data_IF_128483905539
#
_entry.id   IF_128483905539
#
_cell.length_a   1.000
_cell.length_b   1.000
_cell.length_c   1.000
_cell.angle_alpha   90.00
_cell.angle_beta   90.00
_cell.angle_gamma   90.00
#
_symmetry.space_group_name_H-M   'P 1'
#
loop_
_entity.id
_entity.type
_entity.pdbx_description
1 polymer ?
#
# COMPACT_ATOMS: atom_id res chain seq x y z
N UNK A 1 3.28 -18.77 -4.64
CA UNK A 1 3.17 -17.00 -3.98
C UNK A 1 4.15 -17.09 -3.33
N UNK A 2 4.84 -15.96 -3.04
CA UNK A 2 5.66 -15.44 -2.12
C UNK A 2 5.10 -15.25 -0.98
N UNK A 3 5.86 -15.69 -0.16
CA UNK A 3 5.74 -15.94 1.51
C UNK A 3 4.99 -14.37 2.11
N UNK A 4 4.52 -13.75 1.18
CA UNK A 4 4.34 -12.17 1.95
C UNK A 4 3.25 -11.92 3.20
N UNK A 5 2.29 -13.40 2.67
CA UNK A 5 1.26 -13.76 3.55
C UNK A 5 1.32 -13.68 5.30
N UNK A 6 1.28 -12.59 5.63
CA UNK A 6 1.06 -12.01 7.20
C UNK A 6 2.21 -12.57 8.12
N UNK A 7 3.06 -13.17 7.95
CA UNK A 7 4.30 -13.73 8.37
C UNK A 7 5.66 -12.72 8.62
N UNK A 8 5.60 -11.78 7.49
CA UNK A 8 7.17 -11.00 7.59
C UNK A 8 6.33 -9.52 8.59
N UNK A 9 7.61 -9.00 9.05
CA UNK A 9 6.61 -7.87 9.82
C UNK A 9 7.19 -6.72 9.13
N UNK A 10 6.96 -6.21 8.44
CA UNK A 10 7.80 -4.86 7.51
C UNK A 10 7.01 -3.38 8.48
N UNK A 11 7.50 -2.69 8.58
CA UNK A 11 7.32 -1.53 8.82
C UNK A 11 5.61 -0.59 8.09
N UNK A 12 6.07 -0.69 6.60
CA UNK A 12 5.04 -0.13 5.95
C UNK A 12 5.12 -1.14 4.63
N UNK A 13 3.89 -1.86 4.48
CA UNK A 13 3.81 -2.57 2.96
C UNK A 13 3.06 -2.03 2.32
N UNK A 14 3.29 -2.18 0.68
CA UNK A 14 2.08 -2.36 -0.30
C UNK A 14 1.66 -3.23 -1.46
N UNK A 15 0.76 -3.89 -1.36
CA UNK A 15 0.61 -4.77 -1.91
C UNK A 15 -0.57 -4.30 -3.04
N UNK A 16 -0.53 -4.66 -3.96
CA UNK A 16 -1.46 -5.04 -5.32
C UNK A 16 -2.48 -6.23 -5.70
N UNK A 17 -3.80 -5.98 -5.22
CA UNK A 17 -4.77 -7.18 -5.58
C UNK A 17 -4.47 -7.86 -6.56
N UNK A 18 -4.41 -7.12 -7.89
CA UNK A 18 -4.23 -7.87 -8.47
C UNK A 18 -3.54 -7.30 -9.79
N UNK A 19 -1.97 -8.08 -9.38
CA UNK A 19 -0.86 -7.95 -10.24
C UNK A 19 -1.23 -8.87 -11.42
N UNK A 20 -0.64 -8.16 -12.78
CA UNK A 20 -0.61 -8.52 -13.86
C UNK A 20 1.00 -8.69 -14.01
N UNK A 21 1.24 -9.77 -15.46
CA UNK A 21 2.43 -9.64 -16.57
C UNK A 21 2.68 -8.86 -17.25
N UNK A 22 3.54 -7.44 -17.32
CA UNK A 22 3.51 -7.00 -18.71
C UNK A 22 3.75 -7.59 -19.83
N UNK A 23 3.09 -7.28 -20.64
CA UNK A 23 2.37 -7.41 -21.76
C UNK A 23 3.42 -7.66 -23.17
N UNK A 24 4.47 -6.35 -22.70
CA UNK A 24 6.09 -6.25 -23.64
C UNK A 24 7.01 -6.99 -22.53
N UNK A 25 7.76 -8.03 -22.54
CA UNK A 25 8.98 -8.40 -21.94
C UNK A 25 9.91 -8.50 -22.60
N UNK A 26 11.28 -7.60 -21.90
CA UNK A 26 12.73 -7.47 -22.15
C UNK A 26 13.19 -8.62 -21.94
N UNK A 27 14.71 -8.98 -22.31
CA UNK A 27 15.86 -9.72 -21.53
C UNK A 27 16.08 -9.65 -20.62
N UNK A 28 15.56 -8.57 -19.64
CA UNK A 28 16.09 -8.11 -18.33
C UNK A 28 15.38 -8.37 -17.68
N UNK A 29 14.10 -8.54 -18.15
CA UNK A 29 12.43 -9.18 -17.11
C UNK A 29 12.70 -10.46 -17.14
N UNK A 30 13.22 -11.45 -17.46
CA UNK A 30 13.04 -12.76 -17.63
C UNK A 30 14.35 -13.30 -16.98
N UNK A 31 15.80 -12.69 -16.90
CA UNK A 31 16.49 -12.76 -16.31
C UNK A 31 16.53 -12.21 -14.52
N UNK A 32 15.90 -11.44 -14.36
CA UNK A 32 15.50 -10.92 -13.10
C UNK A 32 13.91 -11.61 -12.47
N UNK A 33 13.51 -12.61 -12.95
CA UNK A 33 12.31 -13.15 -12.81
C UNK A 33 10.85 -12.12 -12.68
N UNK A 34 10.88 -11.45 -13.06
CA UNK A 34 9.52 -10.53 -12.78
C UNK A 34 8.31 -11.08 -13.41
N UNK A 35 8.34 -11.63 -14.09
CA UNK A 35 7.30 -12.56 -14.67
C UNK A 35 6.76 -12.70 -13.85
N UNK A 36 7.70 -13.44 -12.40
CA UNK A 36 6.77 -14.40 -10.95
C UNK A 36 6.52 -13.35 -10.01
N UNK A 37 6.42 -11.79 -10.35
CA UNK A 37 6.31 -11.08 -9.14
C UNK A 37 6.15 -9.69 -9.61
N UNK A 38 5.14 -9.92 -10.57
CA UNK A 38 4.24 -8.45 -11.11
C UNK A 38 3.84 -7.87 -10.27
N UNK A 39 4.49 -6.23 -10.87
CA UNK A 39 4.30 -5.43 -9.80
C UNK A 39 2.88 -4.19 -10.11
N UNK A 40 2.50 -4.61 -11.19
CA UNK A 40 1.69 -3.80 -12.44
C UNK A 40 0.70 -4.04 -12.77
N UNK A 41 -0.45 -3.31 -13.45
CA UNK A 41 -1.14 -3.59 -13.78
C UNK A 41 -1.14 -3.40 -15.43
N UNK A 42 -1.79 -3.57 -17.02
CA UNK A 42 -1.58 -3.64 -17.56
C UNK A 42 -3.02 -2.63 -17.77
N UNK A 43 -2.47 -1.82 -18.74
CA UNK A 43 -3.75 -0.56 -19.04
C UNK A 43 -4.03 0.17 -20.41
N UNK A 44 -5.13 0.47 -20.68
CA UNK A 44 -5.45 0.84 -22.02
C UNK A 44 -4.91 2.39 -22.23
N UNK A 45 -4.39 3.28 -22.97
CA UNK A 45 -4.12 4.21 -22.83
C UNK A 45 -4.73 4.90 -24.29
N UNK A 46 -5.18 6.46 -24.12
CA UNK A 46 -5.80 6.97 -25.18
C UNK A 46 -4.99 8.33 -25.03
N UNK A 47 -4.32 8.55 -26.52
CA UNK A 47 -3.74 10.02 -26.39
C UNK A 47 -4.40 11.43 -27.40
N UNK A 48 -5.36 11.59 -26.36
CA UNK A 48 -6.26 13.06 -27.05
C UNK A 48 -6.59 13.54 -25.89
N UNK A 49 -6.58 15.09 -26.48
CA UNK A 49 -7.27 16.16 -25.90
C UNK A 49 -8.16 15.91 -25.27
N UNK A 50 -8.94 15.98 -24.01
CA UNK A 50 -10.21 15.59 -23.40
C UNK A 50 -10.60 16.29 -22.28
N UNK A 51 -11.91 16.83 -22.77
CA UNK A 51 -12.05 18.29 -21.77
C UNK A 51 -11.25 19.08 -21.04
N UNK A 52 -9.98 19.30 -21.24
CA UNK A 52 -9.18 20.36 -20.75
C UNK A 52 -8.90 19.46 -19.14
N UNK A 53 -9.14 18.50 -18.49
CA UNK A 53 -8.47 18.23 -17.06
C UNK A 53 -7.35 17.43 -17.21
N UNK A 54 -7.14 17.01 -18.95
CA UNK A 54 -5.66 16.31 -19.22
C UNK A 54 -4.59 17.33 -19.10
N UNK A 55 -4.68 18.87 -18.66
CA UNK A 55 -3.84 19.61 -18.77
C UNK A 55 -2.35 19.09 -17.96
N UNK A 56 -1.19 19.69 -18.89
CA UNK A 56 0.07 19.15 -18.20
C UNK A 56 0.50 17.49 -18.05
N UNK A 57 0.71 17.66 -16.58
CA UNK A 57 0.62 15.94 -16.51
C UNK A 57 -0.57 14.73 -15.63
N UNK A 58 -1.81 15.49 -16.24
CA UNK A 58 -2.91 15.32 -15.66
C UNK A 58 -3.24 14.30 -16.31
N UNK A 59 -3.80 12.94 -15.49
CA UNK A 59 -4.37 11.75 -16.65
C UNK A 59 -5.68 12.10 -16.49
N UNK A 60 -6.60 11.77 -17.04
CA UNK A 60 -8.10 11.30 -16.98
C UNK A 60 -8.46 9.82 -16.96
N UNK A 61 -8.77 9.44 -15.73
CA UNK A 61 -9.27 7.70 -15.33
C UNK A 61 -10.77 7.66 -15.93
N UNK A 62 -11.02 5.99 -16.07
CA UNK A 62 -12.08 5.78 -16.45
C UNK A 62 -12.38 5.15 -14.62
N UNK A 63 -13.98 6.06 -14.47
CA UNK A 63 -14.45 5.46 -13.34
C UNK A 63 -14.82 4.41 -12.60
N UNK A 64 -15.39 3.60 -13.97
CA UNK A 64 -16.32 2.10 -13.85
C UNK A 64 -15.10 1.07 -13.64
N UNK A 65 -13.97 1.82 -14.14
CA UNK A 65 -12.64 0.77 -14.28
C UNK A 65 -11.81 0.73 -12.70
N UNK A 66 -12.16 2.08 -12.49
CA UNK A 66 -11.29 2.18 -11.02
C UNK A 66 -12.25 1.06 -9.62
N UNK A 67 -13.99 1.60 -9.79
CA UNK A 67 -15.00 0.78 -9.00
C UNK A 67 -14.70 -0.72 -9.52
N UNK A 68 -14.01 -1.59 -10.88
CA UNK A 68 -13.87 -2.96 -10.97
C UNK A 68 -12.61 -3.58 -10.16
N UNK A 69 -11.81 -2.45 -9.45
CA UNK A 69 -10.31 -2.71 -8.45
C UNK A 69 -9.48 -2.21 -9.83
N UNK A 70 -9.08 -1.58 -10.86
CA UNK A 70 -8.00 -1.24 -11.02
C UNK A 70 -7.51 -0.64 -10.05
N UNK A 71 -6.20 -0.19 -10.20
CA UNK A 71 -5.12 0.24 -9.04
C UNK A 71 -5.31 -0.16 -7.65
N UNK A 72 -5.93 -1.29 -7.52
CA UNK A 72 -6.72 -1.37 -6.00
C UNK A 72 -5.32 -2.22 -4.99
N UNK A 73 -4.53 -1.19 -3.88
CA UNK A 73 -3.94 -1.68 -3.32
C UNK A 73 -4.47 -1.94 -1.70
N UNK A 74 -3.93 -3.05 -0.96
CA UNK A 74 -3.94 -3.19 0.15
C UNK A 74 -2.52 -2.12 1.13
N UNK A 75 -2.42 -1.49 2.06
CA UNK A 75 -1.87 -0.91 2.73
C UNK A 75 -1.62 -1.26 4.03
N UNK A 76 -0.44 -1.84 4.20
CA UNK A 76 -0.03 -2.69 6.08
C UNK A 76 0.86 -1.67 6.64
N UNK A 77 0.06 -1.32 7.61
CA UNK A 77 1.29 -0.10 8.62
C UNK A 77 1.36 -1.31 10.10
N UNK A 78 2.65 -1.02 10.51
CA UNK A 78 2.65 -1.93 11.55
C UNK A 78 3.18 -0.57 12.47
N UNK A 79 2.53 -0.57 13.76
CA UNK A 79 3.26 0.28 14.93
C UNK A 79 3.02 -0.53 16.16
N UNK A 80 4.75 -0.87 16.54
CA UNK A 80 5.58 -1.91 17.86
C UNK A 80 5.46 -0.72 19.31
N UNK A 81 5.00 -0.93 19.81
CA UNK A 81 5.28 -0.13 21.37
C UNK A 81 6.04 -1.09 21.91
N UNK A 82 7.34 -0.71 22.57
CA UNK A 82 8.35 -1.46 23.57
C UNK A 82 7.39 -0.92 25.04
N UNK A 83 7.76 -1.91 26.25
CA UNK A 83 7.22 -1.97 27.26
C UNK A 83 8.69 -2.00 27.77
N UNK A 84 8.93 -1.03 28.67
CA UNK A 84 10.50 -0.63 29.01
C UNK A 84 10.78 -0.86 29.73
N UNK A 85 11.13 -2.05 30.72
CA UNK A 85 11.71 -2.10 32.18
C UNK A 85 12.95 -1.43 32.90
N UNK A 86 13.18 -0.61 33.95
CA UNK A 86 13.71 0.19 34.19
C UNK A 86 14.40 -0.32 35.67
N UNK A 87 15.70 0.17 35.63
CA UNK A 87 16.72 -0.63 36.72
C UNK A 87 16.22 0.11 37.97
N UNK A 88 15.59 0.99 38.17
CA UNK A 88 15.05 1.34 39.36
C UNK A 88 13.51 0.58 39.88
N UNK A 89 13.24 -1.04 39.17
CA UNK A 89 12.09 -1.79 39.10
C UNK A 89 10.85 -1.19 38.56
N UNK A 90 10.80 -0.39 37.99
CA UNK A 90 9.34 -0.11 37.52
C UNK A 90 9.24 -0.23 35.83
N UNK A 91 8.23 -0.39 35.27
CA UNK A 91 7.75 -0.81 34.11
C UNK A 91 6.51 -0.51 33.52
N UNK A 92 6.79 0.39 32.32
CA UNK A 92 5.82 0.78 31.85
C UNK A 92 4.54 -0.14 31.02
N UNK A 93 3.37 0.35 31.63
CA UNK A 93 1.89 0.07 31.56
C UNK A 93 1.41 0.61 30.18
N UNK A 94 0.85 -0.24 28.93
CA UNK A 94 -0.08 0.44 28.17
C UNK A 94 -1.44 -0.11 28.66
N UNK A 95 -1.56 1.48 29.02
CA UNK A 95 -3.42 1.15 29.38
C UNK A 95 -4.11 2.60 28.55
N UNK A 96 -5.39 2.22 28.37
CA UNK A 96 -6.04 2.84 27.48
C UNK A 96 -6.20 4.20 27.91
N UNK A 97 -6.59 5.04 27.30
CA UNK A 97 -6.18 6.80 27.57
C UNK A 97 -7.87 6.67 28.55
N UNK A 98 -7.54 6.94 29.59
CA UNK A 98 -8.04 7.52 30.61
C UNK A 98 -9.32 8.81 30.49
N UNK A 99 -10.63 8.63 30.26
CA UNK A 99 -11.76 9.03 29.92
C UNK A 99 -11.93 10.46 30.84
N UNK A 100 -10.92 11.50 30.40
CA UNK A 100 -11.30 12.60 31.75
C UNK A 100 -12.71 13.03 32.08
N UNK A 101 -12.44 13.21 33.56
CA UNK A 101 -13.74 13.89 34.43
C UNK A 101 -13.88 15.25 33.58
N UNK A 102 -15.08 15.22 33.10
CA UNK A 102 -15.67 16.23 32.81
C UNK A 102 -15.02 18.03 33.61
N UNK A 103 -14.85 18.77 32.71
CA UNK A 103 -14.40 19.82 33.63
C UNK A 103 -14.90 20.45 34.35
N UNK A 104 -14.03 20.78 35.09
CA UNK A 104 -14.84 21.61 36.15
C UNK A 104 -14.41 22.91 36.08
N UNK A 105 -15.16 23.67 36.20
CA UNK A 105 -15.33 25.01 35.86
C UNK A 105 -14.20 25.44 37.19
#
# INVERSE_FOLDING_TARGET
MPNIRLRRMDNLLYLLVYPQRPLLTTRAIELISYDKLGAGQNATVAVMSYSGYDIEDAIVMNKSSLDHGFGRCIVMKRTSAVIQKYENGTSDCIIGPQKGSKGMQ
#
